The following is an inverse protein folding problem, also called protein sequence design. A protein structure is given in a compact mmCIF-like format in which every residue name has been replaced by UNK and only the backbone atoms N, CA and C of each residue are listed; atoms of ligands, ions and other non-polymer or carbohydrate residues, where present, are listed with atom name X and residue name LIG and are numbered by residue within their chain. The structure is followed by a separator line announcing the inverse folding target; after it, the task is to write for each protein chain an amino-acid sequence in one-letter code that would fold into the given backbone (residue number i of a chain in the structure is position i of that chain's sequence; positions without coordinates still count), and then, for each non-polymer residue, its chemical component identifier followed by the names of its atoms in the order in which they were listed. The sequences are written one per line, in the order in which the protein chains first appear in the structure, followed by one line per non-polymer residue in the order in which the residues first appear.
data_IF_738406562824
#
_entry.id   IF_738406562824
#
_cell.length_a   1.000
_cell.length_b   1.000
_cell.length_c   1.000
_cell.angle_alpha   90.00
_cell.angle_beta   90.00
_cell.angle_gamma   90.00
#
_symmetry.space_group_name_H-M   'P 1'
#
loop_
_entity.id
_entity.type
_entity.pdbx_description
1 polymer ?
#
# COMPACT_ATOMS: atom_id res chain seq x y z
N UNK A 1 -45.08 26.63 -66.05
CA UNK A 1 -44.52 27.72 -64.33
C UNK A 1 -43.39 27.18 -64.27
N UNK A 2 -41.74 27.71 -64.73
CA UNK A 2 -41.53 29.13 -64.30
C UNK A 2 -41.31 29.11 -62.14
N UNK A 3 -39.85 29.54 -62.63
CA UNK A 3 -39.71 30.03 -61.17
C UNK A 3 -38.46 29.47 -60.40
N UNK A 4 -37.47 28.95 -60.39
CA UNK A 4 -36.30 29.98 -59.60
C UNK A 4 -36.08 29.44 -58.43
N UNK A 5 -35.07 28.93 -57.74
CA UNK A 5 -33.64 28.90 -57.62
C UNK A 5 -33.48 29.98 -56.12
N UNK A 6 -32.99 29.73 -55.03
CA UNK A 6 -32.01 29.98 -54.48
C UNK A 6 -32.00 29.81 -53.12
N UNK A 7 -30.83 28.77 -52.17
CA UNK A 7 -30.34 29.07 -51.05
C UNK A 7 -29.47 30.04 -50.91
N UNK A 8 -29.83 31.22 -50.21
CA UNK A 8 -29.00 32.13 -49.42
C UNK A 8 -28.15 32.04 -48.13
N UNK A 9 -26.99 31.69 -48.14
CA UNK A 9 -25.70 31.86 -47.39
C UNK A 9 -25.63 33.17 -46.84
N UNK A 10 -25.45 33.61 -45.72
CA UNK A 10 -25.16 34.53 -45.58
C UNK A 10 -23.70 34.17 -44.09
N UNK A 11 -22.70 34.44 -44.76
CA UNK A 11 -21.42 34.81 -44.23
C UNK A 11 -21.57 35.78 -43.38
N UNK A 12 -21.52 36.42 -42.00
CA UNK A 12 -20.60 36.93 -41.32
C UNK A 12 -19.83 36.28 -40.39
N UNK A 13 -18.59 36.15 -40.21
CA UNK A 13 -17.31 36.95 -40.66
C UNK A 13 -17.20 37.79 -39.65
N UNK A 14 -16.61 37.40 -38.31
CA UNK A 14 -15.68 38.20 -37.78
C UNK A 14 -15.38 39.64 -37.20
N UNK A 15 -15.41 39.50 -36.01
CA UNK A 15 -14.62 40.01 -35.01
C UNK A 15 -14.99 40.17 -33.44
N UNK A 16 -13.68 40.39 -32.25
CA UNK A 16 -13.62 40.28 -31.00
C UNK A 16 -12.99 39.13 -30.68
N UNK A 17 -11.90 38.67 -31.44
CA UNK A 17 -10.38 38.24 -30.21
C UNK A 17 -9.92 39.12 -29.95
N UNK A 18 -10.09 40.22 -28.93
CA UNK A 18 -8.80 40.61 -28.35
C UNK A 18 -9.27 41.43 -26.69
N UNK A 19 -8.99 41.24 -25.35
CA UNK A 19 -9.03 42.27 -24.55
C UNK A 19 -9.80 41.87 -23.50
N UNK A 20 -9.60 40.49 -22.33
CA UNK A 20 -9.71 40.57 -21.15
C UNK A 20 -8.48 39.76 -20.50
N UNK A 21 -7.65 40.00 -20.32
CA UNK A 21 -6.74 39.35 -19.70
C UNK A 21 -6.50 40.57 -18.18
N UNK A 22 -7.21 40.21 -17.16
CA UNK A 22 -7.28 40.30 -16.09
C UNK A 22 -8.72 40.56 -15.23
N UNK A 23 -8.28 39.61 -14.64
CA UNK A 23 -9.30 38.82 -13.31
C UNK A 23 -9.01 38.03 -12.38
N UNK A 24 -7.43 37.67 -12.34
CA UNK A 24 -6.65 37.49 -11.29
C UNK A 24 -6.35 37.87 -10.18
N UNK A 25 -7.71 37.82 -9.20
CA UNK A 25 -7.52 38.53 -7.75
C UNK A 25 -8.77 37.27 -7.28
N UNK A 26 -8.01 36.93 -6.11
CA UNK A 26 -8.49 36.36 -4.87
C UNK A 26 -9.68 35.86 -4.83
N UNK A 27 -9.02 33.90 -4.87
CA UNK A 27 -9.96 33.33 -4.19
C UNK A 27 -8.71 32.17 -3.58
N UNK A 28 -7.36 32.47 -3.09
CA UNK A 28 -6.43 31.37 -2.37
C UNK A 28 -7.06 30.53 -1.42
N UNK A 29 -7.75 29.59 -1.21
CA UNK A 29 -7.85 28.73 -0.65
C UNK A 29 -6.35 27.43 -0.80
N UNK A 30 -5.33 28.14 0.56
CA UNK A 30 -4.58 27.03 0.87
C UNK A 30 -5.06 26.01 1.86
N UNK A 31 -5.24 24.72 0.85
CA UNK A 31 -5.45 23.45 2.00
C UNK A 31 -4.00 23.42 2.03
N UNK A 32 -3.75 23.78 3.32
CA UNK A 32 -2.16 23.16 3.72
C UNK A 32 -2.54 21.73 4.13
N UNK A 33 -2.13 20.96 3.33
CA UNK A 33 -2.26 19.63 4.11
C UNK A 33 -1.32 19.27 5.15
N UNK A 34 -1.80 18.86 6.54
CA UNK A 34 -1.39 18.99 7.80
C UNK A 34 -0.40 17.91 7.79
N UNK A 35 0.96 18.22 8.29
CA UNK A 35 2.18 17.67 7.68
C UNK A 35 2.01 16.87 9.45
N UNK A 36 2.30 16.27 9.59
CA UNK A 36 2.17 15.43 10.86
C UNK A 36 3.60 15.69 11.07
N UNK A 37 3.37 16.32 12.62
CA UNK A 37 4.49 17.49 13.41
C UNK A 37 5.49 16.39 14.24
N UNK A 38 6.90 16.34 13.54
CA UNK A 38 8.08 15.35 14.27
C UNK A 38 7.87 15.78 15.97
N UNK A 39 7.51 14.21 16.18
CA UNK A 39 8.04 14.66 17.92
C UNK A 39 8.98 13.75 17.82
N UNK A 40 10.09 14.11 18.54
CA UNK A 40 11.55 13.57 18.61
C UNK A 40 11.53 12.50 19.29
N UNK A 41 12.33 11.43 19.96
CA UNK A 41 12.78 10.82 20.63
C UNK A 41 11.92 9.47 21.71
N UNK A 42 12.09 8.84 20.90
CA UNK A 42 12.05 7.55 21.88
C UNK A 42 12.24 6.20 21.18
N UNK A 43 13.74 6.60 21.70
CA UNK A 43 14.54 5.22 21.44
C UNK A 43 14.29 4.00 22.19
N UNK A 44 12.97 3.62 21.63
CA UNK A 44 12.65 2.27 21.88
C UNK A 44 13.00 0.80 21.74
N UNK A 45 14.19 0.77 21.87
CA UNK A 45 15.07 -0.48 21.87
C UNK A 45 14.48 -1.82 21.90
N UNK A 46 12.85 -2.34 21.24
CA UNK A 46 12.66 -3.28 21.12
C UNK A 46 13.42 -4.37 19.99
N UNK A 47 14.68 -4.92 20.46
CA UNK A 47 15.54 -6.19 20.03
C UNK A 47 14.34 -7.59 19.47
N UNK A 48 13.42 -6.92 18.78
CA UNK A 48 12.89 -8.19 18.58
C UNK A 48 12.97 -8.23 17.10
N UNK A 49 13.91 -7.91 16.43
CA UNK A 49 14.45 -8.63 15.29
C UNK A 49 13.86 -9.79 15.04
N UNK A 50 12.73 -9.14 13.74
CA UNK A 50 12.19 -11.14 12.95
C UNK A 50 13.42 -11.98 13.11
N UNK A 51 13.45 -12.98 13.80
CA UNK A 51 14.79 -13.88 13.83
C UNK A 51 14.76 -14.90 11.92
N UNK A 52 15.21 -13.72 11.03
CA UNK A 52 15.77 -14.59 9.29
C UNK A 52 16.99 -15.33 9.99
N UNK A 53 17.41 -16.32 10.19
CA UNK A 53 18.62 -16.94 10.07
C UNK A 53 19.68 -16.19 9.29
N UNK A 54 20.55 -15.59 9.56
CA UNK A 54 21.41 -14.94 8.47
C UNK A 54 22.18 -15.94 7.54
N UNK A 55 22.25 -17.26 8.04
CA UNK A 55 23.35 -18.07 7.12
C UNK A 55 22.72 -18.76 6.04
N UNK A 56 21.68 -17.98 5.10
CA UNK A 56 20.47 -18.26 4.15
C UNK A 56 21.92 -18.41 2.55
N UNK A 57 22.65 -19.22 2.45
CA UNK A 57 23.46 -19.26 1.03
C UNK A 57 22.18 -18.78 0.23
N UNK A 58 23.22 -17.93 -0.93
CA UNK A 58 22.30 -17.22 -2.03
C UNK A 58 22.01 -18.94 -2.71
N UNK A 59 22.39 -19.90 -2.63
CA UNK A 59 21.95 -21.10 -3.56
C UNK A 59 20.91 -21.71 -2.70
N UNK A 60 20.42 -21.58 -1.47
CA UNK A 60 19.20 -21.93 -0.60
C UNK A 60 18.29 -20.66 -1.13
N UNK A 61 18.38 -19.51 -0.75
CA UNK A 61 17.74 -18.18 -1.46
C UNK A 61 17.17 -18.69 -2.59
N UNK A 62 17.65 -19.07 -4.07
CA UNK A 62 16.96 -19.36 -5.01
C UNK A 62 16.08 -20.21 -5.06
N UNK A 63 16.51 -21.51 -4.25
CA UNK A 63 15.23 -22.56 -4.09
C UNK A 63 14.63 -22.54 -3.57
N UNK A 64 14.63 -21.58 -2.38
CA UNK A 64 13.07 -21.11 -1.22
C UNK A 64 12.09 -20.29 -2.25
N UNK A 65 12.82 -19.36 -3.01
CA UNK A 65 11.92 -18.35 -4.39
C UNK A 65 11.11 -19.37 -5.25
N UNK A 66 11.76 -20.43 -5.56
CA UNK A 66 10.66 -21.31 -6.49
C UNK A 66 9.97 -21.81 -5.82
N UNK A 67 9.60 -21.96 -4.53
CA UNK A 67 8.06 -22.67 -3.85
C UNK A 67 7.45 -21.67 -4.14
N UNK A 68 7.79 -20.34 -4.27
CA UNK A 68 6.35 -19.06 -4.40
C UNK A 68 6.01 -18.68 -5.56
N UNK A 69 4.95 -18.55 -6.00
CA UNK A 69 4.59 -17.74 -7.37
C UNK A 69 5.68 -16.73 -7.66
N UNK A 70 6.11 -16.76 -9.30
CA UNK A 70 6.88 -15.97 -9.92
C UNK A 70 6.30 -14.58 -8.82
N UNK A 71 5.32 -14.13 -9.10
CA UNK A 71 4.99 -12.34 -9.04
C UNK A 71 5.43 -11.74 -7.65
N UNK A 72 5.48 -12.46 -6.68
CA UNK A 72 5.37 -12.42 -5.30
C UNK A 72 7.34 -12.99 -4.81
N UNK A 73 7.86 -13.28 -5.74
CA UNK A 73 9.41 -13.53 -5.45
C UNK A 73 9.89 -12.53 -5.29
N UNK A 74 10.49 -11.25 -6.00
CA UNK A 74 10.98 -10.42 -5.44
C UNK A 74 10.86 -9.36 -4.30
N UNK A 75 9.39 -9.73 -3.52
CA UNK A 75 9.26 -8.86 -2.21
C UNK A 75 9.32 -10.01 -1.27
N UNK A 76 9.56 -11.29 -1.58
CA UNK A 76 9.98 -12.21 -0.69
C UNK A 76 11.37 -12.03 -0.91
N UNK A 77 11.92 -12.13 -1.60
CA UNK A 77 13.73 -11.68 -1.79
C UNK A 77 13.83 -10.60 -1.17
N UNK A 78 13.02 -9.27 -1.34
CA UNK A 78 13.82 -7.80 -0.38
C UNK A 78 13.45 -8.03 0.95
N UNK A 79 12.08 -8.89 1.64
CA UNK A 79 11.85 -9.48 2.87
C UNK A 79 13.35 -9.93 3.20
N UNK A 80 13.60 -11.08 2.92
CA UNK A 80 14.91 -11.84 3.40
C UNK A 80 15.84 -11.25 3.48
N UNK A 81 16.38 -10.27 2.98
CA UNK A 81 17.09 -9.49 2.20
C UNK A 81 17.30 -7.87 3.93
N UNK A 82 16.43 -8.52 4.62
CA UNK A 82 16.14 -7.30 5.33
C UNK A 82 16.19 -5.92 4.97
N UNK A 83 15.77 -5.57 3.98
CA UNK A 83 15.58 -4.05 3.61
C UNK A 83 14.99 -3.21 4.64
N UNK A 84 15.74 -2.27 5.16
CA UNK A 84 14.95 -0.93 5.67
C UNK A 84 13.80 -0.72 5.35
N UNK A 85 13.39 -1.01 4.03
CA UNK A 85 12.12 -0.43 3.32
C UNK A 85 10.86 -1.38 4.02
N UNK A 86 11.39 -2.56 4.63
CA UNK A 86 10.44 -3.75 4.86
C UNK A 86 9.43 -3.12 5.88
N UNK A 87 8.00 -3.32 6.25
CA UNK A 87 7.48 -3.08 6.63
C UNK A 87 7.42 -4.14 8.51
N UNK A 88 7.81 -3.46 9.82
CA UNK A 88 7.69 -4.20 10.74
C UNK A 88 6.94 -4.06 11.72
N UNK A 89 5.36 -3.08 11.30
CA UNK A 89 4.41 -2.83 12.29
C UNK A 89 3.40 -3.92 11.57
N UNK A 90 3.17 -3.31 10.19
CA UNK A 90 1.77 -3.24 9.45
C UNK A 90 2.04 -4.66 8.58
N UNK A 91 3.04 -4.54 8.37
CA UNK A 91 3.55 -5.94 6.86
C UNK A 91 3.67 -7.51 7.51
N UNK A 92 3.69 -8.03 6.44
CA UNK A 92 3.74 -9.41 6.95
C UNK A 92 5.01 -9.56 7.71
N UNK A 93 4.63 -11.26 8.26
CA UNK A 93 5.78 -12.10 9.02
C UNK A 93 6.06 -13.13 8.61
N UNK A 94 7.41 -13.48 8.94
CA UNK A 94 7.28 -14.62 8.28
C UNK A 94 8.17 -15.72 9.51
N UNK A 95 7.73 -17.06 9.95
CA UNK A 95 8.35 -17.55 11.19
C UNK A 95 9.04 -19.07 10.25
N UNK A 96 10.56 -18.52 10.79
CA UNK A 96 11.18 -19.72 9.58
C UNK A 96 11.22 -20.94 10.74
N UNK A 97 10.72 -21.24 11.42
CA UNK A 97 10.72 -22.27 12.52
C UNK A 97 9.60 -23.17 11.80
N UNK A 98 8.02 -22.64 11.47
CA UNK A 98 7.09 -23.26 10.68
C UNK A 98 7.04 -22.99 9.29
N UNK A 99 7.67 -21.96 8.84
CA UNK A 99 7.56 -21.67 7.60
C UNK A 99 6.13 -21.41 6.57
N UNK A 100 6.03 -20.30 7.96
CA UNK A 100 4.04 -19.32 8.12
C UNK A 100 4.69 -18.03 7.76
N UNK A 101 3.71 -17.66 6.96
CA UNK A 101 2.77 -16.43 6.83
C UNK A 101 2.14 -16.09 7.65
N UNK A 102 2.51 -14.49 7.83
CA UNK A 102 1.48 -13.96 8.99
C UNK A 102 1.16 -12.43 8.90
N UNK A 103 0.23 -11.99 9.30
CA UNK A 103 -0.03 -10.85 8.79
C UNK A 103 -1.16 -10.89 10.16
N UNK A 104 -0.86 -10.02 11.37
CA UNK A 104 -1.75 -9.86 12.32
C UNK A 104 -1.31 -10.89 13.08
N UNK A 105 -2.20 -11.80 13.78
CA UNK A 105 -2.87 -12.69 14.27
C UNK A 105 -3.47 -14.23 12.92
N UNK A 106 -3.20 -14.22 12.30
CA UNK A 106 -4.20 -14.61 10.89
C UNK A 106 -2.54 -15.14 9.56
N UNK A 107 -2.65 -16.64 9.83
CA UNK A 107 -2.09 -16.78 8.36
C UNK A 107 -2.33 -16.38 7.05
N UNK A 108 -1.42 -16.45 6.03
CA UNK A 108 -1.41 -15.90 4.74
C UNK A 108 -1.02 -17.23 4.35
N UNK A 109 -1.69 -17.44 2.73
CA UNK A 109 -1.28 -18.30 2.15
C UNK A 109 -1.23 -17.48 0.52
N UNK A 110 -0.16 -17.72 -0.06
CA UNK A 110 0.04 -17.23 -1.39
C UNK A 110 -0.18 -18.91 -2.50
N UNK A 111 -1.21 -18.25 -3.03
CA UNK A 111 -1.54 -19.94 -4.44
C UNK A 111 -0.46 -19.59 -5.28
N UNK A 112 -0.43 -20.60 -6.43
CA UNK A 112 0.21 -20.64 -7.59
C UNK A 112 0.15 -19.80 -8.43
N UNK A 113 -1.43 -19.19 -8.43
CA UNK A 113 -1.71 -17.82 -9.37
C UNK A 113 -1.18 -16.60 -8.69
N UNK A 114 -0.52 -16.26 -7.37
CA UNK A 114 -0.21 -15.22 -7.24
C UNK A 114 -1.58 -14.98 -6.08
N UNK A 115 -2.52 -15.15 -6.06
CA UNK A 115 -3.63 -14.83 -5.27
C UNK A 115 -3.03 -15.29 -3.64
N UNK A 116 -3.41 -13.80 -2.85
CA UNK A 116 -3.48 -14.04 -1.23
C UNK A 116 -4.74 -14.53 -1.01
N UNK A 117 -4.30 -15.65 0.05
CA UNK A 117 -5.33 -16.10 0.19
C UNK A 117 -5.19 -16.14 2.41
N UNK A 118 -6.25 -15.01 2.82
CA UNK A 118 -6.21 -14.56 4.27
C UNK A 118 -7.74 -14.92 5.26
N UNK A 119 -7.60 -15.87 5.64
CA UNK A 119 -9.16 -15.48 6.70
C UNK A 119 -10.48 -16.01 6.15
N UNK A 120 -9.96 -16.98 4.70
CA UNK A 120 -10.97 -17.75 4.24
C UNK A 120 -11.40 -16.80 2.87
N UNK A 121 -10.95 -15.62 2.94
CA UNK A 121 -10.92 -14.89 1.53
C UNK A 121 -9.09 -14.70 0.65
N UNK A 122 -9.58 -14.50 -0.32
CA UNK A 122 -8.66 -14.02 -1.44
C UNK A 122 -8.51 -12.91 -2.14
N UNK A 123 -7.86 -12.39 -2.09
CA UNK A 123 -6.96 -10.99 -2.60
C UNK A 123 -6.25 -11.41 -4.26
N UNK A 124 -6.67 -10.80 -5.05
CA UNK A 124 -5.73 -10.62 -6.23
C UNK A 124 -4.52 -10.29 -5.85
N UNK A 125 -3.45 -10.92 -6.37
CA UNK A 125 -2.21 -10.63 -5.81
C UNK A 125 -1.69 -9.58 -7.47
N UNK A 126 -1.40 -8.19 -6.80
CA UNK A 126 -1.03 -7.39 -8.13
C UNK A 126 0.46 -6.70 -7.30
N UNK A 127 1.23 -6.08 -8.12
CA UNK A 127 2.59 -5.39 -7.61
C UNK A 127 2.14 -4.52 -6.43
N UNK A 128 1.40 -3.86 -6.44
CA UNK A 128 0.90 -2.61 -5.81
C UNK A 128 0.22 -3.21 -4.64
N UNK A 129 -0.09 -3.98 -4.34
CA UNK A 129 -1.22 -4.75 -3.39
C UNK A 129 -0.07 -5.48 -2.17
N UNK A 130 1.10 -6.12 -3.42
CA UNK A 130 2.55 -6.45 -2.36
C UNK A 130 3.62 -5.74 -2.08
N UNK A 131 3.35 -4.15 -2.99
CA UNK A 131 3.96 -3.01 -1.70
C UNK A 131 3.69 -3.25 -0.62
N UNK A 132 2.37 -2.56 -0.83
CA UNK A 132 1.42 -2.36 0.62
C UNK A 132 1.49 -3.70 1.44
N UNK A 133 1.98 -4.86 1.47
CA UNK A 133 1.93 -6.09 2.34
C UNK A 133 3.11 -6.20 2.62
N UNK A 134 4.35 -5.64 2.01
CA UNK A 134 5.89 -5.99 2.60
C UNK A 134 6.40 -4.72 2.93
N UNK A 135 6.00 -3.40 2.48
CA UNK A 135 7.30 -2.02 2.81
C UNK A 135 6.09 -1.13 3.60
N UNK A 136 7.03 -0.97 4.80
CA UNK A 136 6.41 0.47 5.15
C UNK A 136 6.32 1.75 4.43
N UNK A 137 7.14 1.77 3.41
CA UNK A 137 6.96 3.32 2.29
C UNK A 137 6.66 2.64 0.78
N UNK A 138 5.33 2.32 0.54
CA UNK A 138 5.19 1.51 -1.01
C UNK A 138 5.50 2.67 -1.81
N UNK A 139 6.12 2.50 -3.06
CA UNK A 139 6.52 3.90 -4.55
C UNK A 139 5.24 4.11 -5.14
N UNK A 140 4.33 2.36 -5.36
CA UNK A 140 3.31 2.99 -6.01
C UNK A 140 2.24 1.86 -6.01
N UNK A 141 1.12 2.57 -5.81
CA UNK A 141 -0.42 1.77 -5.22
C UNK A 141 -1.79 2.38 -6.00
N UNK A 142 -2.79 1.66 -6.30
CA UNK A 142 -3.57 2.20 -7.09
C UNK A 142 -5.06 2.05 -6.04
N UNK A 143 -5.74 2.72 -5.70
CA UNK A 143 -7.16 3.05 -4.81
C UNK A 143 -7.40 2.08 -4.72
N UNK A 144 -7.83 0.91 -5.57
CA UNK A 144 -8.37 -0.73 -5.15
C UNK A 144 -7.49 -1.34 -4.79
N UNK A 145 -6.08 -1.18 -4.97
CA UNK A 145 -5.32 -2.43 -4.05
C UNK A 145 -5.04 -1.52 -2.26
N UNK A 146 -5.15 0.01 -2.14
CA UNK A 146 -5.25 0.40 -0.74
C UNK A 146 -6.90 0.33 -0.38
N UNK A 147 -7.83 -0.19 -1.10
CA UNK A 147 -9.07 -0.74 -0.64
C UNK A 147 -9.07 -2.16 0.13
N UNK A 148 -8.12 -3.26 -0.37
CA UNK A 148 -7.69 -4.17 -0.59
C UNK A 148 -7.20 -4.32 0.78
N UNK A 149 -5.83 -3.89 0.85
CA UNK A 149 -4.84 -4.04 2.13
C UNK A 149 -5.81 -3.12 3.35
N UNK A 150 -6.40 -2.49 3.14
CA UNK A 150 -7.12 -1.48 4.24
C UNK A 150 -8.24 -2.68 5.09
N UNK A 151 -9.04 -3.35 4.10
CA UNK A 151 -9.76 -4.70 4.76
C UNK A 151 -8.53 -5.88 4.69
N UNK A 152 -7.67 -6.23 4.47
CA UNK A 152 -7.20 -6.67 5.06
C UNK A 152 -6.53 -6.35 6.42
N UNK A 153 -6.00 -5.66 6.92
CA UNK A 153 -5.25 -4.90 8.12
C UNK A 153 -6.62 -4.86 9.22
N UNK A 154 -7.81 -4.33 8.37
CA UNK A 154 -8.95 -4.63 9.19
C UNK A 154 -9.51 -6.09 10.17
N UNK A 155 -9.33 -7.25 9.12
CA UNK A 155 -9.67 -8.16 9.34
C UNK A 155 -8.82 -9.25 10.11
N UNK A 156 -7.90 -8.93 9.69
CA UNK A 156 -6.34 -9.29 10.82
C UNK A 156 -6.24 -9.03 12.00
N UNK A 157 -6.56 -7.84 12.19
CA UNK A 157 -6.64 -7.03 13.59
C UNK A 157 -5.29 -6.94 13.66
N UNK A 158 -4.36 -6.61 12.98
CA UNK A 158 -2.69 -5.91 12.73
C UNK A 158 -2.86 -4.54 13.86
N UNK A 159 -4.01 -3.95 13.92
CA UNK A 159 -4.28 -2.53 14.67
C UNK A 159 -4.19 -2.45 15.91
N UNK A 160 -4.70 -4.01 16.22
CA UNK A 160 -5.24 -3.74 17.44
C UNK A 160 -3.90 -4.89 18.69
N UNK A 161 -2.80 -5.12 17.85
CA UNK A 161 -1.63 -6.02 18.50
C UNK A 161 -1.15 -4.51 19.49
N UNK A 162 -0.95 -3.61 18.95
CA UNK A 162 -0.67 -2.69 20.19
C UNK A 162 -1.55 -2.07 21.45
N UNK A 163 -2.96 -2.90 21.55
CA UNK A 163 -3.91 -2.37 22.18
C UNK A 163 -3.59 -3.24 23.62
N UNK A 164 -3.05 -4.75 23.39
CA UNK A 164 -3.19 -5.58 24.60
C UNK A 164 -2.08 -5.62 25.70
N UNK A 165 -1.03 -4.19 25.65
CA UNK A 165 -0.10 -3.91 26.80
C UNK A 165 -1.00 -3.05 27.22
N UNK A 166 -2.13 -2.95 27.53
CA UNK A 166 -2.78 -1.34 28.56
C UNK A 166 -3.90 -1.88 29.58
N UNK A 167 -4.38 -3.39 29.49
CA UNK A 167 -4.91 -3.94 29.97
C UNK A 167 -4.08 -4.39 31.24
N UNK A 168 -2.98 -4.65 31.55
CA UNK A 168 -2.07 -5.56 32.22
C UNK A 168 -1.45 -4.25 33.18
N UNK A 169 -2.05 -3.52 33.06
CA UNK A 169 -1.09 -1.96 33.54
C UNK A 169 -2.36 -1.55 34.67
N UNK A 170 -3.24 -2.06 34.89
CA UNK A 170 -4.77 -1.56 35.60
C UNK A 170 -5.22 -2.40 36.33
N UNK A 171 -4.74 -3.49 37.02
CA UNK A 171 -5.04 -4.47 37.77
C UNK A 171 -4.61 -4.56 38.88
N UNK A 172 -3.63 -3.48 39.55
CA UNK A 172 -2.99 -3.46 40.98
C UNK A 172 -3.24 -2.51 41.54
N UNK A 173 -4.73 -1.86 41.15
CA UNK A 173 -5.39 -0.99 42.27
C UNK A 173 -6.90 -1.12 42.40
N UNK A 174 -6.65 -2.27 43.28
CA UNK A 174 -8.36 -2.61 44.35
C UNK A 174 -7.48 -3.26 45.38
#
# INVERSE_FOLDING_TARGET
MMGSILPVANERVKEEEKEEEERNKSVSFSNQQPQPQQSSDDENNYDDAIGFDKSIDERNLKTFLTTYPAPIQPYIYAFLKESSQIDKYYGLKYDSDTDIWTLGSSKVNFLPNGTIAILNQTYKGTPELYELLFFARPKTYTSMDEVAYKDILQKTSVYRKDYSNWENSCSNFF
#
